data_IF_903845739282
#
_entry.id   IF_903845739282
#
_cell.length_a   1.000
_cell.length_b   1.000
_cell.length_c   1.000
_cell.angle_alpha   90.00
_cell.angle_beta   90.00
_cell.angle_gamma   90.00
#
_symmetry.space_group_name_H-M   'P 1'
#
loop_
_entity.id
_entity.type
_entity.pdbx_description
1 polymer ?
#
# COMPACT_ATOMS: atom_id res chain seq x y z
N UNK A 1 18.24 22.73 -3.19
CA UNK A 1 17.47 22.27 -1.83
C UNK A 1 17.65 20.76 -2.05
N UNK A 2 18.54 20.73 -0.48
CA UNK A 2 18.29 18.78 -0.50
C UNK A 2 17.58 18.64 0.44
N UNK A 3 17.66 16.51 0.22
CA UNK A 3 16.29 16.04 0.88
C UNK A 3 16.06 16.71 2.32
N UNK A 4 16.61 17.06 3.51
CA UNK A 4 16.26 17.28 4.50
C UNK A 4 15.90 18.26 5.08
N UNK A 5 16.22 19.31 3.96
CA UNK A 5 15.85 20.44 4.01
C UNK A 5 14.43 20.71 3.46
N UNK A 6 13.61 20.00 2.66
CA UNK A 6 12.56 20.26 1.94
C UNK A 6 11.71 19.40 2.73
N UNK A 7 12.06 18.23 3.53
CA UNK A 7 11.46 17.43 4.77
C UNK A 7 10.95 18.59 5.92
N UNK A 8 11.69 19.30 5.82
CA UNK A 8 11.94 20.34 7.43
C UNK A 8 10.90 21.13 6.97
N UNK A 9 11.21 21.75 5.88
CA UNK A 9 10.18 23.15 5.61
C UNK A 9 8.46 22.81 5.44
N UNK A 10 8.74 21.18 4.77
CA UNK A 10 7.08 20.65 5.00
C UNK A 10 6.62 20.39 5.79
N UNK A 11 7.62 19.95 6.87
CA UNK A 11 7.03 19.36 8.29
C UNK A 11 6.58 20.59 8.96
N UNK A 12 7.43 21.88 9.27
CA UNK A 12 7.38 22.78 9.20
C UNK A 12 5.91 23.79 8.93
N UNK A 13 5.82 23.76 8.27
CA UNK A 13 4.83 24.53 7.47
C UNK A 13 3.06 23.37 7.57
N UNK A 14 3.27 22.41 7.81
CA UNK A 14 2.42 21.34 7.78
C UNK A 14 1.55 21.48 9.77
N UNK A 15 2.93 21.57 10.14
CA UNK A 15 3.06 21.86 11.96
C UNK A 15 1.88 23.25 11.98
N UNK A 16 2.18 24.21 11.49
CA UNK A 16 1.86 25.80 11.58
C UNK A 16 0.34 25.28 11.17
N UNK A 17 -0.25 24.46 10.28
CA UNK A 17 -1.32 24.31 10.35
C UNK A 17 -2.40 23.61 11.35
N UNK A 18 -1.84 23.07 12.32
CA UNK A 18 -2.09 22.76 13.55
C UNK A 18 -2.53 21.30 13.53
N UNK A 19 -2.20 20.85 12.01
CA UNK A 19 -2.00 19.34 11.48
C UNK A 19 -1.11 18.94 12.34
N UNK A 20 -0.95 17.59 14.17
CA UNK A 20 -0.35 17.01 14.24
C UNK A 20 0.93 16.63 13.33
N UNK A 21 1.64 15.86 14.00
CA UNK A 21 3.08 15.60 13.34
C UNK A 21 2.66 14.53 12.12
N UNK A 22 2.74 14.57 10.91
CA UNK A 22 2.61 13.41 10.17
C UNK A 22 3.39 12.25 10.51
N UNK A 23 2.88 10.89 10.13
CA UNK A 23 2.99 9.61 10.74
C UNK A 23 4.65 9.38 10.36
N UNK A 24 5.61 8.91 10.51
CA UNK A 24 6.95 8.71 9.95
C UNK A 24 7.11 7.36 9.63
N UNK A 25 5.85 6.67 9.11
CA UNK A 25 5.87 6.11 7.78
C UNK A 25 5.79 6.70 6.47
N UNK A 26 5.32 8.30 6.70
CA UNK A 26 5.24 8.82 5.65
C UNK A 26 6.29 9.20 4.67
N UNK A 27 7.22 9.08 4.68
CA UNK A 27 8.57 9.35 4.46
C UNK A 27 8.87 8.26 3.31
N UNK A 28 8.93 8.87 2.24
CA UNK A 28 10.21 8.67 0.78
C UNK A 28 9.85 9.71 0.12
N UNK A 29 11.46 10.68 0.22
CA UNK A 29 11.75 11.78 -0.09
C UNK A 29 13.06 11.86 -0.99
N UNK A 30 12.97 11.35 -2.63
CA UNK A 30 14.10 11.37 -3.07
C UNK A 30 14.38 12.33 -4.06
N UNK A 31 15.47 13.30 -3.96
CA UNK A 31 16.00 14.17 -5.05
C UNK A 31 16.75 13.35 -5.84
N UNK A 32 16.79 12.64 -6.97
CA UNK A 32 17.44 12.18 -8.16
C UNK A 32 16.98 12.68 -9.20
N UNK A 33 18.29 14.06 -9.66
CA UNK A 33 17.88 15.11 -10.91
C UNK A 33 18.35 16.57 -10.86
N UNK A 34 18.12 17.43 -11.72
CA UNK A 34 18.21 18.36 -11.59
C UNK A 34 17.11 19.21 -11.37
N UNK A 35 16.42 19.42 -10.04
CA UNK A 35 15.23 20.36 -9.75
C UNK A 35 15.12 19.66 -8.51
N UNK A 36 14.22 20.43 -7.11
CA UNK A 36 13.47 19.53 -6.80
C UNK A 36 12.21 18.99 -7.09
N UNK A 37 12.38 17.96 -6.69
CA UNK A 37 11.04 16.47 -7.55
C UNK A 37 10.66 16.41 -6.12
N UNK A 38 9.41 16.08 -5.70
CA UNK A 38 8.49 15.34 -4.34
C UNK A 38 8.18 14.15 -4.73
N UNK A 39 7.95 13.38 -3.90
CA UNK A 39 7.53 12.45 -4.16
C UNK A 39 6.63 11.97 -2.21
N UNK A 40 5.46 12.10 -2.46
CA UNK A 40 4.88 11.86 -1.39
C UNK A 40 4.58 10.41 -1.57
N UNK A 41 5.11 9.17 -0.85
CA UNK A 41 4.37 8.29 -0.91
C UNK A 41 3.61 8.16 0.67
N UNK A 42 1.91 7.60 0.08
CA UNK A 42 0.95 7.95 0.53
C UNK A 42 0.45 6.19 0.62
N UNK A 43 1.28 5.74 1.81
CA UNK A 43 0.13 4.56 1.81
C UNK A 43 -0.60 4.45 2.34
N UNK A 44 -2.16 3.74 1.69
CA UNK A 44 -3.22 3.51 2.02
C UNK A 44 -4.05 3.06 3.37
N UNK A 45 -2.31 2.78 4.35
CA UNK A 45 -2.53 2.60 5.78
C UNK A 45 -2.67 3.97 6.55
N UNK A 46 -3.87 4.46 7.03
CA UNK A 46 -5.47 4.12 7.78
C UNK A 46 -6.66 4.36 7.22
N UNK A 47 -7.25 3.90 6.83
CA UNK A 47 -8.63 4.27 6.14
C UNK A 47 -10.06 4.24 7.48
N UNK A 48 -9.43 5.03 8.74
CA UNK A 48 -10.13 5.50 9.29
C UNK A 48 -11.43 5.77 9.39
N UNK A 49 -12.71 5.78 10.11
CA UNK A 49 -14.17 6.34 9.74
C UNK A 49 -13.94 8.22 9.48
N UNK A 50 -13.15 8.48 9.02
CA UNK A 50 -12.75 9.77 8.97
C UNK A 50 -11.25 10.06 8.04
N UNK A 51 -11.31 9.53 6.87
CA UNK A 51 -10.32 10.11 5.41
C UNK A 51 -9.43 11.39 6.69
N UNK A 52 -10.00 12.28 7.02
CA UNK A 52 -9.45 13.44 7.33
C UNK A 52 -9.05 13.26 8.54
N UNK A 53 -8.57 12.56 8.95
CA UNK A 53 -7.79 12.04 10.72
C UNK A 53 -6.50 11.29 10.39
N UNK A 54 -6.38 10.63 9.10
CA UNK A 54 -4.94 9.99 8.92
C UNK A 54 -4.04 11.21 8.32
N UNK A 55 -2.65 10.76 9.11
CA UNK A 55 -1.80 12.05 8.67
C UNK A 55 -1.34 12.12 7.11
N UNK A 56 -1.02 10.61 6.56
CA UNK A 56 -0.67 10.60 5.61
C UNK A 56 -1.64 11.02 4.21
N UNK A 57 -3.07 11.05 4.61
CA UNK A 57 -3.97 11.62 3.75
C UNK A 57 -4.21 12.99 3.83
N UNK A 58 -4.04 13.52 5.37
CA UNK A 58 -3.81 15.26 5.30
C UNK A 58 -2.55 15.78 5.18
N UNK A 59 -1.60 14.96 4.29
CA UNK A 59 -0.33 15.06 4.04
C UNK A 59 -0.46 15.08 2.34
N UNK A 60 -1.17 14.30 1.94
CA UNK A 60 -1.30 14.70 0.52
C UNK A 60 -2.42 15.40 0.10
N UNK A 61 -3.85 15.95 0.76
CA UNK A 61 -4.14 16.70 0.86
C UNK A 61 -3.82 18.09 0.77
N UNK A 62 -3.00 18.35 1.63
CA UNK A 62 -2.16 20.03 1.74
C UNK A 62 -1.33 19.87 0.73
N UNK A 63 -0.37 18.82 -0.18
CA UNK A 63 0.31 18.86 -1.04
C UNK A 63 -0.47 19.22 -2.21
N UNK A 64 -1.80 18.75 -2.23
CA UNK A 64 -2.54 18.67 -3.50
C UNK A 64 -3.17 20.70 -3.60
N UNK A 65 -3.37 20.94 -2.46
CA UNK A 65 -3.78 22.44 -2.50
C UNK A 65 -2.73 23.27 -2.67
N UNK A 66 -1.18 23.03 -2.52
CA UNK A 66 -0.18 24.16 -2.89
C UNK A 66 -0.19 24.54 -4.34
N UNK A 67 0.11 25.79 -4.16
CA UNK A 67 -0.22 26.29 -5.86
C UNK A 67 0.87 25.33 -6.85
N UNK A 68 0.51 25.87 -7.98
CA UNK A 68 1.19 24.65 -8.99
C UNK A 68 2.73 25.62 -9.53
N UNK A 69 2.63 26.47 -9.01
CA UNK A 69 4.17 27.30 -9.31
C UNK A 69 4.92 27.21 -7.75
N UNK A 70 4.22 26.60 -7.06
CA UNK A 70 5.35 25.85 -5.47
C UNK A 70 6.68 25.34 -5.92
N UNK A 71 6.89 24.83 -4.80
CA UNK A 71 8.05 24.36 -4.78
C UNK A 71 8.63 23.61 -5.61
N UNK A 72 7.69 22.15 -5.92
CA UNK A 72 7.87 21.09 -6.34
C UNK A 72 6.91 20.97 -7.63
N UNK A 73 7.70 21.09 -8.75
CA UNK A 73 7.43 20.93 -9.86
C UNK A 73 7.02 19.63 -10.43
N UNK A 74 7.32 19.27 -9.79
CA UNK A 74 6.73 17.43 -10.01
C UNK A 74 6.27 16.80 -8.83
N UNK A 75 5.46 16.35 -8.59
CA UNK A 75 4.80 15.76 -7.66
C UNK A 75 3.93 14.44 -8.43
N UNK A 76 3.97 13.30 -7.40
CA UNK A 76 3.45 11.37 -7.67
C UNK A 76 2.57 11.26 -6.09
N UNK A 77 1.71 10.83 -5.74
CA UNK A 77 1.19 10.04 -5.28
C UNK A 77 1.06 8.43 -4.94
N UNK A 78 2.36 8.23 -4.38
CA UNK A 78 2.32 6.36 -4.42
C UNK A 78 1.09 5.62 -3.56
N UNK A 79 0.15 4.69 -3.74
CA UNK A 79 -0.58 4.30 -3.30
C UNK A 79 -0.56 2.89 -3.20
N UNK A 80 0.00 1.82 -2.12
CA UNK A 80 0.48 0.84 -2.90
C UNK A 80 -0.40 -0.45 -1.50
N UNK A 81 -0.48 -1.38 -2.30
CA UNK A 81 -1.24 -2.29 -2.19
C UNK A 81 -0.82 -3.10 -0.53
N UNK A 82 -1.25 -3.98 -0.29
CA UNK A 82 -1.35 -4.96 0.57
C UNK A 82 0.53 -5.79 0.09
N UNK A 83 0.99 -5.69 1.06
CA UNK A 83 2.63 -6.58 0.72
C UNK A 83 2.50 -7.85 0.85
N UNK A 84 3.02 -8.59 -0.20
CA UNK A 84 3.50 -10.48 -0.34
C UNK A 84 3.83 -10.88 1.47
N UNK A 85 4.87 -9.77 1.76
CA UNK A 85 5.71 -10.16 3.03
C UNK A 85 4.74 -9.83 4.11
N UNK A 86 3.46 -9.42 4.15
CA UNK A 86 2.90 -9.94 5.35
C UNK A 86 2.58 -11.16 5.63
N UNK A 87 2.16 -11.32 4.60
CA UNK A 87 1.90 -13.94 4.99
C UNK A 87 2.82 -14.25 5.34
N UNK A 88 4.39 -13.45 5.63
CA UNK A 88 4.96 -14.50 6.43
C UNK A 88 5.58 -13.64 7.76
N UNK A 89 4.60 -11.98 7.79
CA UNK A 89 5.27 -11.57 9.20
C UNK A 89 4.08 -11.40 10.28
N UNK A 90 2.88 -11.03 9.85
CA UNK A 90 1.81 -10.82 10.73
C UNK A 90 0.65 -11.38 10.44
N UNK A 91 0.01 -11.65 8.46
CA UNK A 91 -1.26 -12.02 8.09
C UNK A 91 -0.55 -13.55 8.25
N UNK A 92 -0.38 -14.86 8.68
CA UNK A 92 0.19 -16.16 8.49
C UNK A 92 -1.07 -16.73 9.10
N UNK A 93 -0.86 -18.18 8.58
CA UNK A 93 -1.99 -19.08 8.64
C UNK A 93 -1.83 -19.47 10.17
N UNK A 94 -2.85 -19.99 10.89
CA UNK A 94 -2.82 -20.92 12.16
C UNK A 94 -2.36 -21.97 11.80
N UNK A 95 -1.20 -22.21 12.92
CA UNK A 95 -0.46 -23.10 12.56
C UNK A 95 -0.96 -25.08 12.49
N UNK A 96 -2.06 -24.96 13.89
CA UNK A 96 -2.65 -25.93 13.82
C UNK A 96 -3.34 -26.76 12.84
N UNK A 97 -3.47 -25.87 11.43
CA UNK A 97 -5.04 -26.53 11.02
C UNK A 97 -4.67 -25.66 9.25
N UNK A 98 -3.57 -24.75 9.12
CA UNK A 98 -2.77 -24.54 7.73
C UNK A 98 -3.90 -23.08 7.89
N UNK A 99 -4.57 -22.38 8.76
CA UNK A 99 -5.52 -21.84 8.38
C UNK A 99 -5.66 -19.97 7.99
N UNK A 100 -5.84 -19.98 7.30
CA UNK A 100 -6.32 -18.12 7.32
C UNK A 100 -7.29 -17.57 7.98
N UNK A 101 -7.01 -17.02 9.02
CA UNK A 101 -8.59 -16.42 10.05
C UNK A 101 -8.11 -15.24 10.42
N UNK A 102 -9.22 -14.24 9.12
CA UNK A 102 -9.60 -12.68 9.64
C UNK A 102 -10.54 -12.23 9.03
N UNK A 103 -10.90 -11.09 9.64
CA UNK A 103 -12.31 -10.53 9.57
C UNK A 103 -12.47 -9.95 7.94
N UNK A 104 -12.00 -10.62 6.93
CA UNK A 104 -12.39 -10.39 5.61
C UNK A 104 -13.10 -11.01 4.88
N UNK A 105 -14.11 -10.80 3.78
CA UNK A 105 -15.46 -11.05 3.27
C UNK A 105 -14.93 -12.23 2.45
N UNK A 106 -15.18 -13.31 2.19
CA UNK A 106 -15.17 -14.15 1.05
C UNK A 106 -14.82 -13.41 -0.65
N UNK A 107 -15.88 -12.64 -0.71
CA UNK A 107 -16.01 -11.55 -2.13
C UNK A 107 -14.85 -10.26 -1.99
N UNK A 108 -14.11 -10.27 -0.63
CA UNK A 108 -13.48 -9.12 -0.68
C UNK A 108 -12.44 -9.35 -1.22
N UNK A 109 -12.09 -8.23 -1.75
CA UNK A 109 -10.71 -8.47 -3.17
C UNK A 109 -9.40 -7.69 -2.28
N UNK A 110 -8.56 -8.13 -1.93
CA UNK A 110 -7.54 -7.29 -1.25
C UNK A 110 -6.30 -6.95 -2.45
N UNK A 111 -6.06 -5.38 -2.81
CA UNK A 111 -5.12 -5.15 -3.68
C UNK A 111 -3.51 -5.67 -3.05
N UNK A 112 -2.69 -6.44 -4.18
CA UNK A 112 -1.62 -6.95 -3.05
C UNK A 112 -0.62 -6.93 -4.30
N UNK A 113 0.69 -6.88 -3.63
CA UNK A 113 1.89 -6.60 -4.65
C UNK A 113 3.86 -6.89 -3.70
N UNK A 114 4.75 -7.08 -3.99
CA UNK A 114 5.91 -7.35 -3.68
C UNK A 114 6.54 -5.90 -3.63
N UNK A 115 6.85 -6.01 -2.36
CA UNK A 115 7.69 -4.79 -1.61
C UNK A 115 8.54 -4.38 -2.33
N UNK A 116 9.13 -5.65 -2.74
CA UNK A 116 10.64 -4.99 -4.19
C UNK A 116 9.94 -4.12 -5.03
N UNK A 117 9.26 -4.14 -5.54
CA UNK A 117 8.70 -3.60 -6.74
C UNK A 117 8.37 -2.33 -6.54
N UNK A 118 8.39 -1.88 -5.04
CA UNK A 118 8.22 -0.47 -5.15
C UNK A 118 9.24 0.56 -5.31
N UNK A 119 10.76 0.54 -5.18
CA UNK A 119 11.43 0.89 -5.56
C UNK A 119 11.62 0.79 -7.51
N UNK A 120 11.13 -0.10 -7.89
CA UNK A 120 11.37 0.14 -9.72
C UNK A 120 10.26 0.75 -10.29
N UNK A 121 9.05 1.03 -9.55
CA UNK A 121 7.65 1.74 -9.93
C UNK A 121 8.08 3.24 -9.37
N UNK A 122 8.59 3.25 -8.64
CA UNK A 122 9.00 4.61 -7.69
C UNK A 122 10.02 5.42 -9.14
N UNK A 123 11.08 4.50 -9.09
CA UNK A 123 12.24 4.81 -10.30
C UNK A 123 11.63 5.88 -11.83
N UNK A 124 10.50 4.16 -12.38
CA UNK A 124 9.86 4.48 -13.48
C UNK A 124 9.56 6.34 -13.34
N UNK A 125 8.89 6.71 -12.23
CA UNK A 125 7.76 7.79 -11.72
C UNK A 125 9.37 9.17 -11.92
N UNK A 126 10.69 8.74 -12.00
CA UNK A 126 11.53 9.93 -11.60
C UNK A 126 11.71 10.33 -12.98
N UNK A 127 12.23 8.82 -13.96
CA UNK A 127 12.98 8.78 -15.12
C UNK A 127 11.79 9.96 -15.91
N UNK A 128 10.51 9.34 -15.44
CA UNK A 128 9.08 10.05 -16.30
C UNK A 128 8.30 10.90 -15.65
N UNK A 129 8.82 12.23 -15.20
CA UNK A 129 8.29 13.05 -14.42
C UNK A 129 7.12 13.96 -15.28
N UNK A 130 7.42 14.21 -16.36
CA UNK A 130 6.65 14.60 -17.53
C UNK A 130 4.98 13.79 -18.10
N UNK A 131 5.29 12.63 -17.29
CA UNK A 131 4.01 11.58 -17.16
C UNK A 131 3.43 11.41 -16.17
N UNK A 132 4.15 11.40 -14.57
CA UNK A 132 3.80 10.95 -13.49
C UNK A 132 3.36 11.91 -12.63
N UNK A 133 4.73 12.94 -12.92
CA UNK A 133 4.82 14.37 -11.71
C UNK A 133 3.25 15.16 -12.13
N UNK A 134 2.26 14.92 -12.24
CA UNK A 134 1.35 16.05 -12.52
C UNK A 134 -0.11 15.88 -11.12
N UNK A 135 0.86 15.87 -10.16
CA UNK A 135 -0.11 15.53 -8.49
C UNK A 135 -0.52 14.25 -8.86
N UNK A 136 -0.91 13.46 -9.99
CA UNK A 136 -1.66 11.84 -9.79
C UNK A 136 -1.12 11.19 -8.49
N UNK A 137 -2.24 10.21 -8.59
CA UNK A 137 -2.50 9.51 -8.05
C UNK A 137 -1.70 7.96 -8.53
N UNK A 138 -0.58 6.97 -8.26
CA UNK A 138 0.24 6.27 -8.91
C UNK A 138 0.15 5.11 -8.15
N UNK A 139 -1.41 3.69 -7.82
CA UNK A 139 -1.18 2.91 -7.66
C UNK A 139 -0.13 1.77 -7.58
N UNK A 140 0.68 1.01 -6.45
CA UNK A 140 1.37 -0.21 -6.75
C UNK A 140 0.71 -1.23 -6.09
N UNK A 141 -0.10 -2.04 -7.17
CA UNK A 141 -1.24 -3.48 -7.10
C UNK A 141 -0.52 -3.94 -7.82
N UNK A 142 -0.22 -5.10 -7.90
CA UNK A 142 -0.06 -6.34 -9.00
C UNK A 142 -1.01 -7.54 -9.33
N UNK A 143 -2.28 -7.41 -8.29
CA UNK A 143 -3.09 -8.31 -8.28
C UNK A 143 -4.16 -7.91 -7.56
N UNK A 144 -5.51 -7.98 -7.53
CA UNK A 144 -6.52 -7.97 -6.69
C UNK A 144 -7.24 -9.50 -6.15
N UNK A 145 -6.99 -10.09 -5.23
CA UNK A 145 -7.49 -11.37 -5.14
C UNK A 145 -8.41 -11.59 -3.88
N UNK A 146 -9.07 -12.39 -3.76
CA UNK A 146 -10.16 -13.06 -2.50
C UNK A 146 -9.17 -13.50 -1.80
N UNK A 147 -9.25 -13.31 -0.52
CA UNK A 147 -8.44 -14.78 0.27
C UNK A 147 -9.06 -16.49 -0.06
N UNK A 148 -10.03 -16.75 -0.73
CA UNK A 148 -10.22 -17.90 -1.72
C UNK A 148 -9.28 -18.05 -2.76
N UNK A 149 -8.97 -16.69 -2.93
CA UNK A 149 -8.03 -16.96 -5.04
C UNK A 149 -6.22 -17.25 -3.78
N UNK A 150 -6.12 -17.03 -3.46
CA UNK A 150 -5.06 -16.62 -2.26
C UNK A 150 -4.58 -17.76 -1.86
N UNK A 151 -5.53 -18.54 -1.16
CA UNK A 151 -5.37 -20.17 -0.33
C UNK A 151 -4.89 -20.66 -1.94
N UNK A 152 -6.06 -20.94 -2.84
CA UNK A 152 -5.75 -21.54 -4.27
C UNK A 152 -4.68 -21.68 -4.68
N UNK A 153 -4.05 -20.28 -4.63
CA UNK A 153 -2.52 -19.67 -5.26
C UNK A 153 -1.61 -20.87 -4.58
N UNK A 154 -1.61 -20.59 -3.00
CA UNK A 154 -0.78 -21.47 -2.18
C UNK A 154 -0.85 -22.54 -2.79
N UNK A 155 -2.35 -23.12 -2.64
CA UNK A 155 -2.64 -24.69 -2.68
C UNK A 155 -1.50 -25.48 -3.93
N UNK A 156 -1.99 -24.70 -5.25
CA UNK A 156 -1.23 -24.92 -6.38
C UNK A 156 -0.09 -25.01 -6.18
N UNK A 157 1.08 -23.76 -5.84
CA UNK A 157 1.84 -23.73 -6.00
C UNK A 157 2.95 -24.95 -5.21
N UNK A 158 2.39 -24.66 -4.02
CA UNK A 158 3.06 -25.24 -2.27
C UNK A 158 2.59 -26.53 -2.24
N UNK A 159 1.47 -26.81 -2.74
CA UNK A 159 0.55 -28.05 -2.52
C UNK A 159 0.33 -28.59 -0.75
N UNK A 160 0.40 -27.18 -0.06
CA UNK A 160 -0.32 -27.63 1.40
C UNK A 160 -1.69 -27.39 1.41
N UNK A 161 -2.15 -27.91 2.17
CA UNK A 161 -3.86 -27.80 2.47
C UNK A 161 -4.40 -26.45 3.02
N UNK A 162 -4.69 -25.36 2.34
CA UNK A 162 -4.53 -24.30 3.23
C UNK A 162 -5.83 -23.74 2.54
N UNK A 163 -6.74 -23.24 3.79
CA UNK A 163 -8.02 -22.64 3.43
C UNK A 163 -8.11 -21.37 4.47
N UNK A 164 -9.18 -20.45 3.98
CA UNK A 164 -9.40 -19.22 4.35
C UNK A 164 -11.12 -19.98 5.59
N UNK A 165 -11.04 -19.28 6.80
CA UNK A 165 -12.11 -19.45 7.68
C UNK A 165 -12.09 -17.98 8.16
N UNK A 166 -13.33 -17.47 7.64
CA UNK A 166 -13.68 -15.69 8.03
C UNK A 166 -14.27 -15.63 9.77
N UNK A 167 -13.68 -14.63 9.88
CA UNK A 167 -13.86 -14.20 11.85
C UNK A 167 -14.98 -13.26 11.80
N UNK A 168 -15.90 -13.13 12.45
CA UNK A 168 -16.49 -11.92 12.90
C UNK A 168 -15.57 -10.83 13.25
N UNK A 169 -15.97 -9.60 13.53
CA UNK A 169 -15.34 -8.65 13.98
C UNK A 169 -14.99 -8.68 15.61
N UNK A 170 -16.32 -9.21 16.09
CA UNK A 170 -16.49 -9.26 17.61
C UNK A 170 -14.81 -10.42 17.76
N UNK A 171 -15.01 -11.52 17.04
CA UNK A 171 -13.74 -12.72 17.15
C UNK A 171 -12.52 -11.87 17.05
N UNK A 172 -11.94 -11.44 15.82
CA UNK A 172 -11.39 -10.57 15.43
C UNK A 172 -10.39 -10.01 16.31
N UNK A 173 -11.49 -8.97 16.88
CA UNK A 173 -11.25 -8.15 18.07
C UNK A 173 -10.51 -8.70 19.53
N UNK A 174 -10.43 -9.94 19.62
CA UNK A 174 -10.21 -10.60 20.50
C UNK A 174 -9.03 -10.94 20.44
N UNK A 175 -8.08 -11.58 19.36
CA UNK A 175 -7.12 -12.13 18.84
C UNK A 175 -6.04 -10.96 17.72
N UNK A 176 -6.70 -9.82 17.40
CA UNK A 176 -6.11 -8.51 17.06
C UNK A 176 -6.23 -7.61 17.17
N UNK A 177 -5.33 -6.57 17.32
CA UNK A 177 -5.24 -4.81 17.52
C UNK A 177 -6.75 -4.68 16.78
N UNK A 178 -7.34 -3.73 17.61
CA UNK A 178 -8.15 -2.66 16.96
C UNK A 178 -8.18 -2.21 15.27
N UNK A 179 -6.76 -1.03 15.73
CA UNK A 179 -6.38 -1.02 14.35
C UNK A 179 -6.22 -2.15 12.98
N UNK A 180 -5.68 -3.48 13.27
CA UNK A 180 -5.71 -4.60 12.40
C UNK A 180 -7.21 -4.51 11.71
N UNK A 181 -7.91 -5.03 13.15
CA UNK A 181 -9.17 -5.42 12.27
C UNK A 181 -9.53 -4.04 11.63
N UNK A 182 -9.82 -3.01 11.91
CA UNK A 182 -10.51 -1.62 11.24
C UNK A 182 -9.44 -1.50 9.86
N UNK A 183 -7.96 -1.78 9.48
CA UNK A 183 -7.75 -1.81 8.14
C UNK A 183 -8.34 -3.24 7.30
N UNK A 184 -8.80 -4.47 7.95
CA UNK A 184 -8.69 -5.42 7.48
C UNK A 184 -10.37 -4.97 7.30
N UNK A 185 -10.92 -4.63 7.77
CA UNK A 185 -12.33 -3.99 7.49
C UNK A 185 -12.57 -3.59 6.32
N UNK A 186 -11.45 -2.46 6.05
CA UNK A 186 -11.71 -1.31 4.96
C UNK A 186 -11.80 -2.38 3.78
N UNK A 187 -10.57 -3.39 3.70
CA UNK A 187 -10.80 -4.30 2.29
C UNK A 187 -12.21 -4.62 2.08
N UNK A 188 -13.33 -5.24 3.26
CA UNK A 188 -14.13 -5.30 2.83
C UNK A 188 -15.04 -4.27 1.90
N UNK A 189 -14.89 -3.25 2.00
CA UNK A 189 -15.82 -2.20 2.16
C UNK A 189 -15.17 -1.61 0.90
N UNK A 190 -13.64 -1.61 0.38
CA UNK A 190 -13.27 -0.54 -0.33
C UNK A 190 -12.40 -1.20 -0.90
N UNK A 191 -11.97 -2.56 -1.02
CA UNK A 191 -10.55 -3.42 -1.65
C UNK A 191 -11.32 -2.99 -2.87
N UNK A 192 -12.12 -3.56 -3.46
CA UNK A 192 -12.61 -3.41 -4.90
C UNK A 192 -12.82 -2.59 -5.56
N UNK A 193 -13.06 -1.44 -5.14
CA UNK A 193 -13.81 -0.11 -5.97
C UNK A 193 -13.04 0.34 -7.04
N UNK A 194 -11.47 0.13 -6.69
CA UNK A 194 -10.63 0.68 -8.58
C UNK A 194 -9.91 -0.85 -9.03
N UNK A 195 -10.80 -1.16 -10.36
CA UNK A 195 -10.63 -2.03 -10.92
C UNK A 195 -9.56 -1.97 -11.95
N UNK A 196 -8.79 -0.59 -12.01
CA UNK A 196 -7.90 -0.21 -12.85
C UNK A 196 -6.69 0.08 -12.10
N UNK A 197 -6.23 -0.27 -10.88
CA UNK A 197 -4.95 -0.17 -10.51
C UNK A 197 -4.07 -1.00 -10.71
N UNK A 198 -4.57 -2.14 -10.86
CA UNK A 198 -3.41 -3.27 -11.48
C UNK A 198 -3.10 -2.84 -13.33
N UNK A 199 -4.01 -2.39 -14.18
CA UNK A 199 -3.77 -1.76 -15.05
C UNK A 199 -3.13 -0.56 -15.11
N UNK A 200 -3.25 0.41 -14.47
CA UNK A 200 -2.16 1.32 -14.14
C UNK A 200 -1.00 1.20 -13.57
N UNK A 201 -0.74 0.22 -12.78
CA UNK A 201 0.85 -0.47 -12.24
C UNK A 201 1.02 -1.29 -13.03
N UNK A 202 0.58 -1.85 -14.39
CA UNK A 202 0.93 -2.43 -15.80
C UNK A 202 1.42 -1.82 -16.59
N UNK A 203 0.74 -0.43 -16.45
CA UNK A 203 1.23 0.68 -17.62
C UNK A 203 2.75 1.29 -16.96
N UNK A 204 2.83 1.15 -15.78
CA UNK A 204 4.34 2.00 -15.33
C UNK A 204 5.38 0.65 -15.12
N UNK A 205 5.09 -0.46 -14.61
CA UNK A 205 5.59 -1.30 -14.00
C UNK A 205 5.21 -2.97 -15.33
N UNK A 206 5.59 -2.86 -16.39
CA UNK A 206 4.64 -4.87 -16.73
C UNK A 206 5.28 -6.06 -16.36
N UNK A 207 6.74 -6.02 -15.52
CA UNK A 207 6.49 -6.65 -14.85
C UNK A 207 6.81 -7.31 -12.98
N UNK A 208 5.99 -5.70 -12.78
CA UNK A 208 5.59 -6.36 -11.36
C UNK A 208 5.02 -7.90 -10.96
N UNK A 209 5.80 -8.14 -9.63
CA UNK A 209 5.59 -9.91 -9.61
C UNK A 209 4.21 -10.15 -9.19
N UNK A 210 4.07 -10.95 -9.66
CA UNK A 210 2.47 -11.94 -9.39
C UNK A 210 2.67 -12.59 -7.97
N UNK A 211 1.09 -12.73 -6.92
CA UNK A 211 1.67 -13.95 -5.82
C UNK A 211 2.10 -14.97 -6.02
N UNK A 212 1.55 -15.75 -7.49
CA UNK A 212 2.37 -16.96 -7.70
C UNK A 212 4.04 -16.85 -7.70
N UNK A 213 4.49 -16.22 -8.48
CA UNK A 213 5.78 -15.83 -8.48
C UNK A 213 6.84 -15.58 -7.29
N UNK A 214 5.92 -14.98 -6.23
CA UNK A 214 6.58 -14.77 -5.34
C UNK A 214 6.20 -15.74 -4.34
N UNK A 215 5.64 -16.45 -3.92
CA UNK A 215 5.27 -17.76 -3.76
C UNK A 215 6.55 -19.23 -3.96
N UNK A 216 6.39 -19.03 -5.14
CA UNK A 216 7.68 -20.25 -5.83
C UNK A 216 8.63 -19.54 -5.43
N UNK A 217 9.12 -18.37 -5.08
CA UNK A 217 10.66 -17.87 -5.44
C UNK A 217 10.78 -17.87 -4.28
N UNK A 218 9.78 -16.91 -2.71
CA UNK A 218 9.94 -17.42 -1.65
C UNK A 218 10.16 -18.54 -1.21
N UNK A 219 10.00 -19.78 -1.46
CA UNK A 219 9.24 -21.23 -1.01
C UNK A 219 8.23 -21.30 0.42
N UNK A 220 7.50 -19.92 0.28
CA UNK A 220 7.08 -20.04 1.46
C UNK A 220 5.82 -21.21 1.25
N UNK A 221 5.32 -21.66 2.68
CA UNK A 221 4.89 -22.95 2.79
C UNK A 221 5.42 -24.04 2.02
N UNK A 222 6.29 -24.76 1.16
CA UNK A 222 6.82 -25.82 0.66
C UNK A 222 7.49 -26.44 1.76
N UNK A 223 7.58 -26.59 2.81
CA UNK A 223 8.17 -27.03 3.55
C UNK A 223 7.31 -28.21 4.86
#
# INVERSE_FOLDING_TARGET
MGIERTWDYLKHEFDREGNGLPDPTARYFETIGPGPQLFAVVTPSVYYHDQRQCSKTQLENYIRRLPSDSTFAHVTFIHVGFYYQNFITFFVPYAENIEFRYPVFSYGRIPLYDVHDTGKIVRECFEHPERWGHRQTVPIVAEQLTMDEICETIREVSGKDIHFVPLSYDEALIKLHRETVNNLRWYNDFGSIDEQQVAKTKEIYPKIKTFAEWVRETQWLME
#
